data_IF_903987843394
#
_entry.id   IF_903987843394
#
_cell.length_a   1.000
_cell.length_b   1.000
_cell.length_c   1.000
_cell.angle_alpha   90.00
_cell.angle_beta   90.00
_cell.angle_gamma   90.00
#
_symmetry.space_group_name_H-M   'P 1'
#
loop_
_entity.id
_entity.type
_entity.pdbx_description
1 polymer ?
#
# COMPACT_ATOMS: atom_id res chain seq x y z
N UNK A 1 11.22 4.71 10.09
CA UNK A 1 11.04 4.76 8.96
C UNK A 1 10.05 4.36 7.79
N UNK A 2 8.93 3.75 8.49
CA UNK A 2 7.82 3.87 7.92
C UNK A 2 6.98 5.11 7.36
N UNK A 3 7.45 5.77 8.82
CA UNK A 3 6.93 7.57 8.74
C UNK A 3 7.34 8.20 6.85
N UNK A 4 8.92 8.14 6.84
CA UNK A 4 9.75 8.39 5.64
C UNK A 4 9.22 7.81 4.56
N UNK A 5 9.02 6.53 4.12
CA UNK A 5 8.87 5.61 3.06
C UNK A 5 6.92 6.39 2.85
N UNK A 6 6.37 6.32 3.27
CA UNK A 6 4.65 6.76 3.34
C UNK A 6 4.74 7.97 2.76
N UNK A 7 5.76 8.98 3.49
CA UNK A 7 5.62 10.12 2.70
C UNK A 7 6.58 10.47 1.81
N UNK A 8 7.48 10.05 0.98
CA UNK A 8 8.01 9.35 -0.28
C UNK A 8 7.26 9.58 -1.02
N UNK A 9 5.94 8.07 -0.75
CA UNK A 9 4.84 7.48 -1.74
C UNK A 9 4.03 8.64 -1.97
N UNK A 10 3.62 8.93 -1.01
CA UNK A 10 2.89 10.36 -0.87
C UNK A 10 3.05 11.62 -1.53
N UNK A 11 4.24 11.96 -1.82
CA UNK A 11 5.10 12.60 -2.64
C UNK A 11 5.12 12.59 -3.97
N UNK A 12 5.43 10.65 -4.45
CA UNK A 12 5.37 10.43 -5.70
C UNK A 12 4.28 10.65 -6.24
N UNK A 13 2.78 10.16 -5.70
CA UNK A 13 1.35 10.37 -5.87
C UNK A 13 1.20 11.48 -6.56
N UNK A 14 1.30 12.63 -5.37
CA UNK A 14 1.25 14.12 -5.39
C UNK A 14 1.90 14.69 -6.88
N UNK A 15 3.37 14.37 -6.94
CA UNK A 15 3.80 14.71 -8.20
C UNK A 15 3.06 14.18 -9.91
N UNK A 16 2.60 12.61 -9.87
CA UNK A 16 1.67 11.67 -10.46
C UNK A 16 0.04 12.24 -10.75
N UNK A 17 -0.09 13.24 -10.33
CA UNK A 17 -1.36 13.88 -10.07
C UNK A 17 -2.42 12.88 -9.33
N UNK A 18 -2.09 11.98 -8.67
CA UNK A 18 -2.81 10.56 -8.06
C UNK A 18 -3.60 11.51 -6.60
N UNK A 19 -2.91 12.15 -5.86
CA UNK A 19 -3.08 13.37 -4.69
C UNK A 19 -3.08 15.15 -5.01
N UNK A 20 -3.52 15.55 -4.14
CA UNK A 20 -3.55 17.07 -4.17
C UNK A 20 -2.35 17.70 -4.83
N UNK A 21 -2.00 18.80 -5.70
CA UNK A 21 -0.89 18.91 -5.96
C UNK A 21 0.02 19.49 -4.90
N UNK A 22 -0.35 19.57 -3.95
CA UNK A 22 0.45 19.81 -2.12
C UNK A 22 1.14 18.61 -2.28
N UNK A 23 0.70 17.72 -2.33
CA UNK A 23 1.19 16.50 -2.00
C UNK A 23 3.20 16.05 -2.53
N UNK A 24 3.27 16.92 -4.17
CA UNK A 24 3.79 16.78 -4.98
C UNK A 24 5.17 18.23 -4.81
N UNK A 25 5.02 18.62 -3.37
CA UNK A 25 5.65 19.46 -2.89
C UNK A 25 6.70 19.48 -1.84
N UNK A 26 8.12 20.09 -1.85
CA UNK A 26 9.22 19.57 -0.96
C UNK A 26 8.98 20.93 -0.34
N UNK A 27 9.49 20.68 1.35
CA UNK A 27 9.54 21.87 2.09
C UNK A 27 11.01 22.74 1.20
N UNK A 28 11.41 23.55 1.38
CA UNK A 28 12.39 24.79 1.03
C UNK A 28 13.49 24.54 1.60
N UNK A 29 12.95 24.47 3.08
CA UNK A 29 14.49 24.50 3.73
C UNK A 29 15.33 23.05 4.42
N UNK A 30 14.52 22.03 3.79
CA UNK A 30 15.00 20.99 4.17
C UNK A 30 14.72 19.55 3.01
N UNK A 31 14.19 20.01 2.17
CA UNK A 31 14.11 19.61 0.75
C UNK A 31 13.20 18.17 0.87
N UNK A 32 12.46 18.24 2.95
CA UNK A 32 12.19 16.98 3.00
C UNK A 32 9.94 16.69 2.32
N UNK A 33 9.58 16.07 2.41
CA UNK A 33 8.06 16.02 1.82
C UNK A 33 7.39 15.91 3.21
N UNK A 34 7.29 17.19 3.56
CA UNK A 34 6.35 17.33 5.01
C UNK A 34 5.18 16.97 4.73
N UNK A 35 4.20 17.41 3.59
CA UNK A 35 3.01 17.32 3.00
C UNK A 35 2.65 15.78 3.37
N UNK A 36 3.38 14.48 2.73
CA UNK A 36 3.65 13.35 3.27
C UNK A 36 3.64 13.11 4.77
N UNK A 37 4.44 13.07 5.14
CA UNK A 37 4.24 13.45 6.49
C UNK A 37 3.18 13.59 7.65
N UNK A 38 2.87 15.09 7.03
CA UNK A 38 1.73 15.16 8.08
C UNK A 38 0.67 14.88 7.97
N UNK A 39 0.24 14.38 6.39
CA UNK A 39 -0.70 12.88 5.99
C UNK A 39 -0.67 11.61 7.36
N UNK A 40 0.51 10.99 6.90
CA UNK A 40 0.91 9.64 7.92
C UNK A 40 0.57 10.29 9.46
N UNK A 41 0.58 11.47 10.04
CA UNK A 41 0.58 11.71 11.03
C UNK A 41 -0.67 11.44 11.47
N UNK A 42 -1.39 12.49 10.81
CA UNK A 42 -3.11 12.40 10.84
C UNK A 42 -3.94 11.27 10.87
N UNK A 43 -2.99 10.56 9.90
CA UNK A 43 -4.11 8.95 9.86
C UNK A 43 -3.90 8.38 11.06
N UNK A 44 -2.31 8.10 11.59
CA UNK A 44 -1.78 7.75 12.82
C UNK A 44 -2.75 8.47 13.85
N UNK A 45 -2.96 9.44 14.17
CA UNK A 45 -3.83 10.29 15.16
C UNK A 45 -5.44 9.58 14.89
N UNK A 46 -6.08 9.48 13.78
CA UNK A 46 -7.40 8.89 13.36
C UNK A 46 -7.27 7.88 14.06
N UNK A 47 -6.37 6.77 13.97
CA UNK A 47 -6.44 5.62 14.12
C UNK A 47 -6.31 5.22 15.47
N UNK A 48 -5.53 5.98 16.41
CA UNK A 48 -5.18 5.90 17.82
C UNK A 48 -6.54 6.65 18.29
N UNK A 49 -6.96 7.49 17.73
CA UNK A 49 -8.41 8.34 18.78
C UNK A 49 -9.56 7.12 18.28
N UNK A 50 -9.77 6.34 17.39
CA UNK A 50 -10.81 5.73 16.85
C UNK A 50 -10.52 4.44 18.09
N UNK A 51 -9.12 3.77 18.10
CA UNK A 51 -8.95 2.82 18.81
C UNK A 51 -9.40 2.56 20.15
N UNK A 52 -8.78 4.53 21.26
CA UNK A 52 -8.99 4.95 22.12
C UNK A 52 -10.59 5.29 22.43
N UNK A 53 -11.85 5.58 21.68
CA UNK A 53 -12.85 5.49 22.00
C UNK A 53 -13.54 4.38 21.70
N UNK A 54 -13.37 3.34 21.26
CA UNK A 54 -13.81 1.83 20.77
C UNK A 54 -13.36 1.01 22.08
N UNK A 55 -12.65 1.20 22.59
CA UNK A 55 -11.48 0.32 23.50
C UNK A 55 -13.07 -0.13 24.97
N UNK A 56 -13.34 -0.77 24.82
CA UNK A 56 -14.36 -1.75 25.94
C UNK A 56 -13.65 -1.97 27.22
N UNK A 57 -12.29 -2.03 27.57
CA UNK A 57 -11.46 -2.79 28.06
C UNK A 57 -11.41 -2.03 29.56
N UNK A 58 -11.53 -3.02 30.68
CA UNK A 58 -11.70 -2.27 31.74
C UNK A 58 -10.12 -1.55 31.77
N UNK A 59 -9.94 -0.70 33.03
CA UNK A 59 -8.57 0.19 33.58
C UNK A 59 -7.80 -0.54 34.28
N UNK A 60 -7.61 -1.81 33.71
CA UNK A 60 -6.62 -2.85 34.24
C UNK A 60 -5.33 -2.79 34.06
N UNK A 61 -5.02 -2.74 32.60
CA UNK A 61 -3.93 -3.02 32.11
C UNK A 61 -3.76 -2.01 30.91
N UNK A 62 -2.77 -0.57 31.02
CA UNK A 62 -2.54 -0.03 30.38
C UNK A 62 -1.65 -0.45 28.60
N UNK A 63 -1.33 -1.80 29.03
CA UNK A 63 -0.07 -2.01 27.76
C UNK A 63 -1.19 -3.02 26.57
N UNK A 64 -2.57 -3.48 27.22
CA UNK A 64 -3.52 -4.13 26.26
C UNK A 64 -4.19 -3.41 24.89
N UNK A 65 -4.30 -2.16 25.16
CA UNK A 65 -4.36 -1.58 23.68
C UNK A 65 -3.23 -1.27 22.63
N UNK A 66 -2.41 -1.05 23.55
CA UNK A 66 -1.02 -0.94 22.73
C UNK A 66 -0.31 -2.07 22.11
N UNK A 67 -0.70 -3.49 22.62
CA UNK A 67 -0.17 -4.82 22.31
C UNK A 67 -1.26 -5.26 20.94
N UNK A 68 -2.99 -5.09 21.18
CA UNK A 68 -3.64 -5.30 19.83
C UNK A 68 -3.40 -4.32 19.31
N UNK A 69 -3.49 -3.26 18.76
CA UNK A 69 -3.04 -2.12 18.10
C UNK A 69 -1.65 -2.61 17.34
N UNK A 70 -1.07 -2.91 17.66
CA UNK A 70 0.78 -3.35 17.45
C UNK A 70 0.63 -4.77 16.72
N UNK A 71 -0.02 -5.34 16.76
CA UNK A 71 -0.38 -7.03 16.45
C UNK A 71 -1.23 -6.91 14.98
N UNK A 72 -2.68 -6.14 15.48
CA UNK A 72 -3.80 -6.10 14.33
C UNK A 72 -2.80 -5.19 13.26
N UNK A 73 -2.02 -4.15 13.38
CA UNK A 73 -1.53 -3.21 12.10
C UNK A 73 -0.14 -3.57 11.88
N UNK A 74 0.22 -4.63 12.44
CA UNK A 74 1.42 -5.41 12.14
C UNK A 74 1.06 -6.16 11.34
N UNK A 75 0.19 -7.47 11.28
CA UNK A 75 -0.32 -8.57 10.71
C UNK A 75 -0.77 -7.88 8.92
N UNK A 76 -1.86 -7.10 9.56
CA UNK A 76 -2.25 -5.93 8.14
C UNK A 76 -1.37 -5.22 7.03
N UNK A 77 0.01 -4.95 7.93
CA UNK A 77 1.15 -4.82 7.12
C UNK A 77 2.08 -5.55 6.55
N UNK A 78 2.08 -6.90 6.89
CA UNK A 78 2.56 -7.62 6.49
C UNK A 78 2.08 -8.59 5.82
N UNK A 79 0.89 -8.76 5.48
CA UNK A 79 -0.49 -9.27 4.33
C UNK A 79 0.14 -8.14 3.12
N UNK A 80 -0.39 -6.72 3.32
CA UNK A 80 -0.32 -5.52 2.77
C UNK A 80 1.14 -5.59 1.57
N UNK A 81 2.31 -5.81 2.57
CA UNK A 81 3.03 -5.80 1.88
C UNK A 81 3.91 -7.43 1.41
N UNK A 82 3.29 -8.44 1.45
CA UNK A 82 2.95 -9.90 0.98
C UNK A 82 2.49 -9.43 -0.39
N UNK A 83 1.26 -8.79 -0.36
CA UNK A 83 0.70 -8.76 -1.66
C UNK A 83 0.95 -7.58 -2.58
N UNK A 84 1.71 -6.64 -2.21
CA UNK A 84 2.50 -5.46 -3.26
C UNK A 84 3.55 -6.54 -4.02
N UNK A 85 4.34 -7.61 -2.87
CA UNK A 85 5.24 -8.26 -3.58
C UNK A 85 4.82 -9.35 -4.56
N UNK A 86 3.82 -10.07 -4.26
CA UNK A 86 3.12 -11.13 -5.23
C UNK A 86 3.00 -10.24 -6.48
N UNK A 87 2.26 -9.03 -6.11
CA UNK A 87 1.65 -8.04 -7.93
C UNK A 87 3.30 -7.24 -8.28
N UNK A 88 3.83 -7.31 -7.55
CA UNK A 88 4.93 -6.76 -8.27
C UNK A 88 5.82 -7.91 -9.28
N UNK A 89 6.15 -9.20 -8.78
CA UNK A 89 6.77 -10.39 -9.19
C UNK A 89 5.52 -10.75 -10.47
N UNK A 90 4.47 -10.60 -10.45
CA UNK A 90 3.61 -10.51 -11.72
C UNK A 90 3.94 -9.43 -13.02
N UNK A 91 4.27 -8.29 -12.59
CA UNK A 91 4.48 -7.28 -13.00
C UNK A 91 5.36 -7.35 -13.69
N UNK A 92 6.53 -7.80 -13.20
CA UNK A 92 7.67 -8.21 -13.82
C UNK A 92 7.64 -9.44 -15.29
N UNK A 93 6.65 -10.24 -14.76
CA UNK A 93 6.59 -11.27 -15.69
C UNK A 93 5.74 -10.37 -17.26
N UNK A 94 4.60 -9.55 -17.08
CA UNK A 94 4.14 -8.86 -17.62
C UNK A 94 4.69 -7.78 -18.44
N UNK A 95 5.94 -7.05 -17.64
CA UNK A 95 7.01 -6.35 -18.87
C UNK A 95 7.94 -7.05 -19.69
N UNK A 96 8.00 -7.41 -19.44
CA UNK A 96 9.52 -8.65 -19.84
C UNK A 96 8.41 -9.46 -21.45
N UNK A 97 7.27 -10.05 -21.64
CA UNK A 97 6.30 -10.36 -22.00
C UNK A 97 5.57 -9.64 -22.71
N UNK A 98 5.37 -8.40 -22.23
CA UNK A 98 4.64 -7.08 -23.55
C UNK A 98 6.29 -6.68 -24.19
N UNK A 99 7.19 -6.55 -23.97
CA UNK A 99 8.17 -6.24 -25.21
C UNK A 99 8.80 -6.98 -25.63
N UNK A 100 8.35 -8.56 -25.85
CA UNK A 100 8.94 -9.43 -26.83
C UNK A 100 9.98 -9.77 -25.85
N UNK A 101 10.79 -9.95 -24.98
CA UNK A 101 11.98 -10.11 -24.52
C UNK A 101 11.45 -11.56 -23.45
N UNK A 102 10.36 -12.37 -23.79
CA UNK A 102 10.12 -13.23 -22.71
C UNK A 102 11.32 -14.59 -22.57
N UNK A 103 11.62 -14.94 -23.96
CA UNK A 103 12.55 -16.17 -24.45
C UNK A 103 14.08 -15.33 -23.70
N UNK A 104 14.22 -14.59 -23.83
CA UNK A 104 15.50 -13.89 -23.56
C UNK A 104 15.58 -13.90 -21.83
N UNK A 105 14.93 -13.64 -21.24
CA UNK A 105 14.68 -13.32 -19.81
C UNK A 105 13.97 -15.01 -19.13
N UNK A 106 13.63 -15.85 -19.71
CA UNK A 106 13.19 -17.07 -19.18
C UNK A 106 13.11 -17.27 -17.41
N UNK A 107 14.71 -17.39 -17.39
CA UNK A 107 15.00 -17.71 -15.73
C UNK A 107 14.40 -17.02 -14.47
N UNK A 108 14.68 -15.43 -15.31
CA UNK A 108 13.69 -14.46 -14.51
C UNK A 108 12.50 -14.13 -14.46
N UNK A 109 11.90 -14.62 -15.46
CA UNK A 109 10.52 -14.63 -15.63
C UNK A 109 9.67 -16.37 -14.45
N UNK A 110 10.48 -17.36 -14.79
CA UNK A 110 10.36 -18.72 -14.05
C UNK A 110 10.50 -17.96 -12.58
N UNK A 111 11.76 -17.82 -12.11
CA UNK A 111 12.02 -17.04 -10.62
C UNK A 111 10.62 -16.09 -10.41
N UNK A 112 10.42 -14.99 -11.06
CA UNK A 112 9.16 -14.20 -10.91
C UNK A 112 7.99 -14.66 -10.34
N UNK A 113 7.45 -16.13 -11.45
CA UNK A 113 6.34 -16.85 -11.20
C UNK A 113 6.53 -17.44 -10.30
N UNK A 114 7.22 -17.99 -9.58
CA UNK A 114 7.89 -19.09 -8.38
C UNK A 114 7.53 -18.15 -7.29
N UNK A 115 8.37 -16.55 -6.68
CA UNK A 115 7.66 -16.45 -5.90
C UNK A 115 6.73 -15.47 -6.02
N UNK A 116 5.75 -15.25 -7.35
CA UNK A 116 4.45 -14.76 -7.04
C UNK A 116 3.66 -15.60 -6.75
N UNK A 117 3.86 -17.01 -7.33
CA UNK A 117 3.13 -18.06 -6.77
C UNK A 117 2.89 -18.01 -5.38
N UNK A 118 4.27 -18.66 -4.86
CA UNK A 118 4.79 -18.62 -2.98
C UNK A 118 4.01 -17.46 -2.23
N UNK A 119 4.56 -16.20 -3.03
CA UNK A 119 3.63 -15.28 -2.33
C UNK A 119 2.30 -15.14 -2.08
N UNK A 120 1.60 -15.64 -2.77
CA UNK A 120 0.19 -16.03 -3.16
C UNK A 120 -0.31 -17.03 -2.06
N UNK A 121 0.31 -18.05 -1.78
CA UNK A 121 0.11 -19.21 -1.08
C UNK A 121 0.43 -18.67 0.10
N UNK A 122 1.46 -17.57 0.74
CA UNK A 122 1.51 -17.10 1.86
C UNK A 122 0.63 -16.16 1.80
N UNK A 123 0.02 -15.38 1.21
CA UNK A 123 -1.08 -14.50 1.42
C UNK A 123 -2.66 -15.24 1.98
N UNK A 124 -2.81 -16.88 1.31
CA UNK A 124 -4.07 -17.26 1.28
C UNK A 124 -3.67 -17.63 2.63
N UNK A 125 -2.74 -18.20 3.10
CA UNK A 125 -2.51 -18.79 4.19
C UNK A 125 -2.67 -17.85 5.81
N UNK A 126 -2.26 -16.54 5.04
CA UNK A 126 -2.23 -15.53 6.00
C UNK A 126 -3.90 -15.53 6.30
N UNK A 127 -5.06 -15.03 5.38
CA UNK A 127 -5.92 -14.93 5.47
C UNK A 127 -6.82 -16.06 6.03
N UNK A 128 -6.26 -17.23 5.62
CA UNK A 128 -7.19 -18.13 6.35
C UNK A 128 -6.94 -18.52 7.90
N UNK A 129 -5.70 -18.31 8.41
CA UNK A 129 -5.51 -18.29 9.67
C UNK A 129 -4.92 -16.79 10.50
N UNK A 130 -6.05 -15.97 10.09
CA UNK A 130 -5.73 -14.27 10.52
C UNK A 130 -6.09 -14.28 11.98
N UNK A 131 -7.24 -15.64 12.08
CA UNK A 131 -7.60 -15.14 14.06
C UNK A 131 -6.86 -15.96 14.48
N UNK A 132 -5.88 -16.55 14.36
CA UNK A 132 -4.29 -16.98 15.31
C UNK A 132 -3.37 -15.78 14.85
N UNK A 133 -3.25 -14.83 13.84
CA UNK A 133 -2.32 -14.25 13.71
C UNK A 133 -2.83 -12.77 14.73
N UNK A 134 -4.02 -12.24 15.15
CA UNK A 134 -4.31 -11.45 15.85
C UNK A 134 -4.91 -12.12 16.72
N UNK A 135 -4.80 -13.23 17.35
CA UNK A 135 -5.35 -14.05 18.55
C UNK A 135 -6.79 -13.03 18.96
N UNK A 136 -7.58 -13.36 18.18
CA UNK A 136 -9.17 -12.92 18.12
C UNK A 136 -9.82 -14.06 18.86
N UNK A 137 -11.44 -13.91 19.22
CA UNK A 137 -12.16 -15.46 19.13
C UNK A 137 -12.70 -15.44 18.06
N UNK A 138 -12.55 -17.02 17.63
CA UNK A 138 -12.71 -17.60 16.80
C UNK A 138 -14.55 -17.50 16.26
N UNK A 139 -14.48 -16.53 14.83
CA UNK A 139 -15.60 -15.54 14.49
C UNK A 139 -15.72 -14.23 14.33
N UNK A 140 -14.91 -13.55 15.19
CA UNK A 140 -14.50 -12.34 15.25
C UNK A 140 -15.29 -11.33 13.83
N UNK A 141 -15.81 -10.17 13.81
CA UNK A 141 -15.51 -9.54 12.72
C UNK A 141 -14.68 -8.74 12.10
N UNK A 142 -13.14 -8.81 13.15
CA UNK A 142 -12.14 -8.11 12.70
C UNK A 142 -11.57 -8.69 11.66
N UNK A 143 -11.62 -10.44 12.22
CA UNK A 143 -10.90 -11.75 11.23
C UNK A 143 -11.02 -11.29 9.95
N UNK A 144 -12.55 -10.39 9.12
CA UNK A 144 -12.60 -10.40 8.14
C UNK A 144 -12.46 -8.68 7.95
N UNK A 145 -12.90 -8.09 8.81
CA UNK A 145 -12.32 -6.11 8.64
C UNK A 145 -11.68 -5.66 8.03
N UNK A 146 -10.46 -6.55 8.92
CA UNK A 146 -8.34 -6.26 8.61
C UNK A 146 -8.25 -6.43 7.72
N UNK A 147 -7.93 -7.83 7.08
CA UNK A 147 -7.99 -7.57 5.87
C UNK A 147 -8.72 -7.46 4.70
N UNK A 148 -10.28 -7.13 4.85
CA UNK A 148 -10.76 -6.44 3.76
C UNK A 148 -10.40 -5.04 3.73
N UNK A 149 -9.66 -4.20 4.82
CA UNK A 149 -9.01 -2.96 4.49
C UNK A 149 -8.34 -2.90 3.28
N UNK A 150 -7.37 -4.09 3.04
CA UNK A 150 -6.64 -4.17 2.08
C UNK A 150 -6.96 -4.25 0.44
N UNK A 151 -8.47 -5.00 0.51
CA UNK A 151 -8.82 -5.90 -0.30
C UNK A 151 -9.75 -4.26 -1.20
N UNK A 152 -10.08 -3.20 0.26
CA UNK A 152 -10.48 -2.15 -0.34
C UNK A 152 -9.76 -1.25 -0.79
N UNK A 153 -8.64 -0.79 -0.14
CA UNK A 153 -7.74 -0.30 -1.25
C UNK A 153 -7.13 -1.21 -2.20
N UNK A 154 -7.52 -2.23 -2.10
CA UNK A 154 -7.19 -2.49 -4.01
C UNK A 154 -8.11 -2.19 -4.81
N UNK A 155 -9.08 -2.36 -4.66
CA UNK A 155 -10.51 -2.26 -5.15
C UNK A 155 -10.75 -0.83 -5.61
N UNK A 156 -9.98 0.23 -4.49
CA UNK A 156 -10.11 2.06 -4.60
C UNK A 156 -9.07 1.98 -5.28
N UNK A 157 -8.21 1.41 -5.69
CA UNK A 157 -6.75 1.80 -6.10
C UNK A 157 -7.19 1.88 -7.67
N UNK A 158 -8.07 0.11 -8.19
CA UNK A 158 -8.25 0.00 -9.17
C UNK A 158 -9.61 0.82 -10.37
N UNK A 159 -10.29 1.12 -8.97
CA UNK A 159 -11.41 1.67 -9.45
C UNK A 159 -11.23 3.22 -9.86
N UNK A 160 -9.78 4.05 -8.87
CA UNK A 160 -9.56 5.16 -9.15
C UNK A 160 -8.61 5.50 -10.68
N UNK A 161 -7.94 4.23 -10.73
CA UNK A 161 -6.90 4.26 -12.04
C UNK A 161 -7.77 4.27 -13.05
N UNK A 162 -9.19 3.02 -12.89
CA UNK A 162 -10.02 3.08 -14.08
C UNK A 162 -11.25 4.04 -14.33
N UNK A 163 -11.12 5.14 -13.45
CA UNK A 163 -11.91 6.30 -13.63
C UNK A 163 -10.92 7.33 -14.26
N UNK A 164 -9.68 7.29 -13.77
CA UNK A 164 -8.69 8.32 -14.57
C UNK A 164 -8.16 8.16 -15.98
N UNK A 165 -8.66 6.58 -15.97
CA UNK A 165 -8.64 6.51 -17.32
C UNK A 165 -9.18 7.12 -18.21
N UNK A 166 -10.35 7.08 -17.93
CA UNK A 166 -11.74 7.74 -18.62
C UNK A 166 -11.84 9.12 -18.40
N UNK A 167 -11.64 10.32 -17.52
CA UNK A 167 -11.69 10.88 -17.01
C UNK A 167 -10.72 11.97 -17.18
N UNK A 168 -9.11 11.59 -17.25
CA UNK A 168 -7.86 12.01 -16.94
C UNK A 168 -6.83 11.53 -17.92
N UNK A 169 -6.98 11.10 -18.85
CA UNK A 169 -6.05 10.42 -19.32
C UNK A 169 -4.57 10.20 -19.64
N UNK A 170 -4.08 11.55 -19.36
CA UNK A 170 -2.93 12.09 -19.56
C UNK A 170 -2.71 11.75 -18.30
N UNK A 171 -3.48 12.08 -17.27
CA UNK A 171 -2.69 11.76 -15.37
C UNK A 171 -2.86 10.58 -15.67
N UNK A 172 -3.45 9.87 -16.26
CA UNK A 172 -3.04 8.32 -15.80
C UNK A 172 -2.30 7.38 -16.29
N UNK A 173 -1.43 8.23 -18.22
CA UNK A 173 -0.25 8.13 -18.26
C UNK A 173 0.52 8.12 -18.02
N UNK A 174 0.69 8.83 -16.62
CA UNK A 174 2.01 9.60 -15.98
C UNK A 174 2.13 9.02 -15.38
N UNK A 175 1.42 7.83 -14.87
CA UNK A 175 1.35 7.29 -13.56
C UNK A 175 2.73 5.93 -13.50
N UNK A 176 3.60 6.11 -12.54
CA UNK A 176 4.85 5.46 -12.67
C UNK A 176 5.67 5.92 -13.65
N UNK A 177 5.71 6.83 -14.59
CA UNK A 177 6.60 7.62 -15.32
C UNK A 177 7.93 8.26 -14.00
N UNK A 178 7.83 9.07 -13.07
CA UNK A 178 8.33 9.37 -12.14
C UNK A 178 8.93 10.57 -12.76
N UNK A 179 10.48 10.90 -13.14
CA UNK A 179 10.97 12.15 -13.37
C UNK A 179 10.92 12.62 -14.59
N UNK A 180 10.94 11.58 -15.41
CA UNK A 180 10.30 11.45 -17.02
C UNK A 180 8.95 11.93 -17.12
N UNK A 181 8.06 12.15 -16.95
CA UNK A 181 6.90 13.06 -17.06
C UNK A 181 7.03 14.51 -17.02
N UNK A 182 7.84 14.85 -16.05
CA UNK A 182 7.87 16.44 -15.83
C UNK A 182 8.80 16.61 -17.34
N UNK A 183 9.91 15.85 -17.51
CA UNK A 183 10.99 15.81 -18.62
C UNK A 183 10.22 16.11 -19.73
N UNK A 184 9.06 15.23 -20.33
CA UNK A 184 8.42 15.42 -21.46
C UNK A 184 7.31 16.82 -21.12
N UNK A 185 6.81 17.62 -19.91
CA UNK A 185 6.23 18.31 -20.14
C UNK A 185 6.83 19.55 -19.92
N UNK A 186 7.90 19.87 -19.44
CA UNK A 186 8.91 20.83 -19.91
C UNK A 186 9.88 20.69 -21.58
N UNK A 187 9.26 19.93 -22.31
CA UNK A 187 9.84 20.22 -23.60
C UNK A 187 8.66 20.08 -24.44
N UNK A 188 7.88 20.22 -23.90
CA UNK A 188 6.17 20.65 -24.76
C UNK A 188 6.13 21.82 -25.10
#
# INVERSE_FOLDING_TARGET
>A
SFHNVVARYAFAMGREGLLPARFGRTNRASGAPGTGSLLQTVVSVVIVLVFALTDDNPVGDPTAPVLRLFTWMGNVGALGVILLMAAASFAVIAFFVKRGAGRAQAPRLVASALAGLALLTIAVFTVRDFDVLVGSVPGSALDWLLPGVIVLALVGGLAYGAVLRRTKPEVHARIGLGNEAFQLEKAA
#
